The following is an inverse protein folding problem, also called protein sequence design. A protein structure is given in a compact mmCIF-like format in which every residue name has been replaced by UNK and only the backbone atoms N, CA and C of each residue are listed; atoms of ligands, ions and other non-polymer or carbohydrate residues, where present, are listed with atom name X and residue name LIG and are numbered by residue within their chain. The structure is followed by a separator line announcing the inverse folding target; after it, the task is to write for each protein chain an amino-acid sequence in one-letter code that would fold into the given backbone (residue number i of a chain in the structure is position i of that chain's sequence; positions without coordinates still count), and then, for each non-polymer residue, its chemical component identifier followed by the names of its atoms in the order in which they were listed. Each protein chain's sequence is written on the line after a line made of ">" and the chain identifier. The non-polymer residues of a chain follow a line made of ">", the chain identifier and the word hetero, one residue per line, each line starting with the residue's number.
data_IF_377319120604
#
_entry.id   IF_377319120604
#
_cell.length_a   1.000
_cell.length_b   1.000
_cell.length_c   1.000
_cell.angle_alpha   90.00
_cell.angle_beta   90.00
_cell.angle_gamma   90.00
#
_symmetry.space_group_name_H-M   'P 1'
#
loop_
_entity.id
_entity.type
_entity.pdbx_description
1 polymer ?
#
# COMPACT_ATOMS: atom_id res chain seq x y z
N UNK A 1 -4.96 18.01 -2.90
CA UNK A 1 -4.05 17.36 -2.07
C UNK A 1 -4.56 16.25 -0.84
N UNK A 2 -3.55 15.48 -0.49
CA UNK A 2 -3.86 14.35 -0.10
C UNK A 2 -3.90 14.42 1.47
N UNK A 3 -3.34 15.24 1.86
CA UNK A 3 -2.42 15.55 3.47
C UNK A 3 -4.02 16.16 3.74
N UNK A 4 -4.67 16.10 4.73
CA UNK A 4 -6.10 16.46 5.33
C UNK A 4 -5.71 16.50 6.57
N UNK A 5 -4.86 16.38 7.63
CA UNK A 5 -4.12 16.66 8.98
C UNK A 5 -2.66 16.33 9.00
N UNK A 6 -2.27 17.12 9.54
CA UNK A 6 -0.54 16.64 10.05
C UNK A 6 -0.41 17.27 11.58
N UNK A 7 0.78 16.74 12.12
CA UNK A 7 1.09 16.67 13.29
C UNK A 7 2.47 16.28 13.27
N UNK A 8 3.53 16.68 14.57
CA UNK A 8 4.73 15.74 14.81
C UNK A 8 4.95 14.44 14.86
N UNK A 9 3.80 13.71 15.42
CA UNK A 9 3.35 12.25 15.39
C UNK A 9 3.05 11.86 13.55
N UNK A 10 2.92 12.39 12.92
CA UNK A 10 2.41 11.81 11.48
C UNK A 10 1.13 12.91 10.84
N UNK A 11 0.45 11.69 10.10
CA UNK A 11 -0.32 12.35 9.13
C UNK A 11 -1.54 11.83 8.91
N UNK A 12 -2.56 12.42 8.48
CA UNK A 12 -3.78 11.85 7.87
C UNK A 12 -4.00 11.72 6.69
N UNK A 13 -4.00 11.05 5.72
CA UNK A 13 -4.17 11.74 4.00
C UNK A 13 -5.18 10.57 3.76
N UNK A 14 -5.71 11.40 2.77
CA UNK A 14 -7.17 10.56 2.09
C UNK A 14 -6.76 10.59 0.41
N UNK A 15 -6.48 9.00 0.06
CA UNK A 15 -6.07 8.73 -0.68
C UNK A 15 -7.17 8.88 -1.98
N UNK A 16 -8.14 8.80 -2.02
CA UNK A 16 -9.40 9.33 -3.03
C UNK A 16 -9.54 10.83 -3.09
N UNK A 17 -9.42 11.76 -1.73
CA UNK A 17 -9.06 13.02 -2.20
C UNK A 17 -7.73 13.28 -3.19
N UNK A 18 -6.67 12.33 -2.95
CA UNK A 18 -5.47 12.42 -4.12
C UNK A 18 -5.98 12.09 -5.34
N UNK A 19 -6.50 11.54 -5.35
CA UNK A 19 -6.94 10.90 -7.03
C UNK A 19 -7.80 11.69 -7.60
N UNK A 20 -8.42 12.36 -6.79
CA UNK A 20 -9.51 13.28 -7.75
C UNK A 20 -9.17 14.01 -7.95
N UNK A 21 -7.85 15.00 -7.09
CA UNK A 21 -7.46 16.25 -7.31
C UNK A 21 -6.39 15.94 -8.73
N UNK A 22 -5.77 15.05 -8.89
CA UNK A 22 -5.10 14.60 -9.83
C UNK A 22 -5.36 14.60 -11.29
N UNK A 23 -6.82 14.68 -10.90
CA UNK A 23 -7.74 14.63 -12.06
C UNK A 23 -8.86 15.04 -12.80
N UNK A 24 -8.50 16.55 -12.19
CA UNK A 24 -9.89 17.74 -11.72
C UNK A 24 -9.56 18.38 -13.47
N UNK A 25 -8.63 18.17 -13.78
CA UNK A 25 -8.30 18.92 -15.72
C UNK A 25 -7.80 18.10 -16.28
N UNK A 26 -8.62 17.37 -17.39
CA UNK A 26 -7.85 16.34 -18.06
C UNK A 26 -8.20 16.61 -19.43
N UNK A 27 -7.36 16.43 -20.41
CA UNK A 27 -7.90 16.54 -21.74
C UNK A 27 -8.04 15.07 -22.43
N UNK A 28 -9.62 15.09 -22.96
CA UNK A 28 -9.83 14.07 -23.80
C UNK A 28 -10.28 14.45 -24.82
N UNK A 29 -8.99 14.40 -26.35
CA UNK A 29 -9.26 15.36 -27.28
C UNK A 29 -9.00 16.44 -27.25
N UNK A 30 -10.10 17.00 -27.93
CA UNK A 30 -11.07 18.08 -27.98
C UNK A 30 -11.57 18.89 -26.68
N UNK A 31 -11.84 18.50 -25.65
CA UNK A 31 -12.99 18.77 -24.81
C UNK A 31 -11.81 18.43 -23.37
N UNK A 32 -12.15 19.51 -22.28
CA UNK A 32 -11.51 19.24 -21.08
C UNK A 32 -12.86 18.62 -19.87
N UNK A 33 -12.14 17.50 -18.87
CA UNK A 33 -12.91 16.74 -18.25
C UNK A 33 -12.15 16.85 -16.97
N UNK A 34 -13.53 16.46 -15.62
CA UNK A 34 -12.48 16.02 -14.50
C UNK A 34 -13.38 14.94 -14.35
N UNK A 35 -12.55 13.74 -13.54
CA UNK A 35 -12.86 12.43 -13.13
C UNK A 35 -13.21 12.27 -11.84
N UNK A 36 -14.15 11.50 -11.30
CA UNK A 36 -14.10 11.05 -9.44
C UNK A 36 -13.78 9.75 -9.75
N UNK A 37 -13.10 9.21 -8.99
CA UNK A 37 -12.32 7.72 -8.84
C UNK A 37 -13.58 7.42 -7.71
N UNK A 38 -14.17 5.98 -8.03
CA UNK A 38 -15.07 5.57 -7.47
C UNK A 38 -14.87 5.23 -5.99
N UNK A 39 -15.24 5.84 -5.39
CA UNK A 39 -15.26 6.32 -3.59
C UNK A 39 -16.05 5.34 -3.13
N UNK A 40 -16.51 4.33 -3.51
CA UNK A 40 -17.28 2.80 -2.78
C UNK A 40 -15.86 2.15 -2.53
N UNK A 41 -14.49 2.05 -3.42
CA UNK A 41 -13.46 1.71 -3.14
C UNK A 41 -12.92 1.95 -1.51
N UNK A 42 -13.26 3.31 -1.26
CA UNK A 42 -12.86 4.04 0.37
C UNK A 42 -14.03 3.67 1.58
N UNK A 43 -15.28 3.22 1.43
CA UNK A 43 -15.90 3.05 1.89
C UNK A 43 -16.21 1.86 3.20
N UNK A 44 -14.88 2.17 3.91
CA UNK A 44 -15.04 1.53 5.07
C UNK A 44 -15.63 2.37 6.25
N UNK A 45 -16.24 1.47 6.71
CA UNK A 45 -17.06 2.34 7.79
C UNK A 45 -17.24 1.40 9.39
N UNK A 46 -17.03 -0.39 8.85
CA UNK A 46 -16.85 -0.96 10.15
C UNK A 46 -15.51 -1.74 10.33
N UNK A 47 -14.83 -1.90 11.25
CA UNK A 47 -13.96 -3.24 11.50
C UNK A 47 -14.21 -4.04 10.36
N UNK A 48 -12.99 -4.96 10.23
CA UNK A 48 -13.01 -6.36 9.45
C UNK A 48 -13.57 -7.61 10.03
N UNK A 49 -14.39 -7.71 9.89
CA UNK A 49 -15.04 -9.19 10.31
C UNK A 49 -14.18 -10.03 9.51
N UNK A 50 -13.66 -11.27 10.84
CA UNK A 50 -12.70 -12.21 10.14
C UNK A 50 -14.06 -13.78 9.61
N UNK A 51 -13.02 -14.35 8.53
CA UNK A 51 -14.20 -15.11 7.61
C UNK A 51 -15.19 -16.07 8.33
N UNK A 52 -15.03 -15.90 9.10
CA UNK A 52 -16.15 -17.09 10.59
C UNK A 52 -17.02 -16.01 10.86
N UNK A 53 -16.87 -14.80 11.40
CA UNK A 53 -17.75 -13.92 11.56
C UNK A 53 -19.07 -13.22 10.71
N UNK A 54 -18.18 -13.10 9.06
CA UNK A 54 -18.61 -12.80 7.81
C UNK A 54 -20.31 -13.97 7.81
N UNK A 55 -19.96 -15.34 7.79
CA UNK A 55 -21.09 -16.46 7.28
C UNK A 55 -22.37 -16.25 8.45
N UNK A 56 -22.02 -15.75 9.83
CA UNK A 56 -22.85 -15.49 10.48
C UNK A 56 -23.56 -13.74 10.23
N UNK A 57 -23.22 -13.05 9.64
CA UNK A 57 -24.02 -11.97 9.46
C UNK A 57 -24.86 -12.23 7.50
N UNK A 58 -24.24 -12.83 7.03
CA UNK A 58 -24.90 -13.10 5.82
C UNK A 58 -25.83 -14.18 6.35
N UNK A 59 -26.16 -14.72 6.77
CA UNK A 59 -26.98 -15.35 7.71
C UNK A 59 -27.94 -14.82 8.25
N UNK A 60 -27.79 -13.94 9.11
CA UNK A 60 -28.85 -13.16 10.25
C UNK A 60 -29.39 -12.47 9.34
N UNK A 61 -28.90 -11.52 7.70
CA UNK A 61 -29.78 -11.34 7.27
C UNK A 61 -30.42 -12.08 6.24
N UNK A 62 -30.81 -13.30 6.65
CA UNK A 62 -31.74 -14.17 5.93
C UNK A 62 -32.30 -15.35 6.80
N UNK A 63 -32.19 -15.02 7.86
CA UNK A 63 -32.75 -16.00 9.11
C UNK A 63 -33.06 -15.08 10.25
N UNK A 64 -34.21 -14.48 10.46
CA UNK A 64 -35.22 -14.67 12.26
C UNK A 64 -35.41 -16.24 12.06
N UNK A 65 -35.20 -16.41 13.99
CA UNK A 65 -35.33 -17.63 14.47
C UNK A 65 -34.62 -18.77 14.62
N UNK A 66 -34.77 -18.88 16.12
CA UNK A 66 -33.95 -20.09 16.80
C UNK A 66 -32.05 -20.50 17.58
N UNK A 67 -32.28 -19.87 18.37
CA UNK A 67 -31.36 -20.41 19.56
C UNK A 67 -31.19 -22.04 19.53
N UNK A 68 -29.51 -22.24 19.58
CA UNK A 68 -29.52 -23.17 20.92
C UNK A 68 -28.10 -23.49 20.59
N UNK A 69 -27.68 -23.41 21.80
CA UNK A 69 -25.79 -23.34 22.37
C UNK A 69 -25.58 -24.55 22.59
N UNK A 70 -24.24 -25.51 21.80
CA UNK A 70 -23.84 -26.50 22.53
C UNK A 70 -22.24 -26.17 22.48
N UNK A 71 -21.36 -26.20 23.91
CA UNK A 71 -19.86 -26.32 23.92
C UNK A 71 -19.25 -27.72 23.80
N UNK A 72 -18.59 -27.38 22.87
CA UNK A 72 -17.64 -28.77 23.51
C UNK A 72 -16.44 -28.75 23.29
N UNK A 73 -15.93 -28.78 24.50
CA UNK A 73 -14.80 -28.67 25.38
C UNK A 73 -13.74 -30.06 24.93
N UNK A 74 -12.67 -29.97 23.95
CA UNK A 74 -11.51 -30.99 24.21
C UNK A 74 -10.42 -30.85 24.94
N UNK A 75 -10.13 -31.69 25.97
CA UNK A 75 -8.82 -32.42 26.46
C UNK A 75 -8.50 -33.28 25.86
N UNK A 76 -7.34 -32.94 25.70
CA UNK A 76 -6.08 -34.06 24.94
C UNK A 76 -5.03 -33.73 26.51
N UNK A 77 -4.74 -35.34 26.71
CA UNK A 77 -3.96 -35.84 27.29
C UNK A 77 -2.48 -35.90 26.36
N UNK A 78 -1.37 -35.34 27.52
CA UNK A 78 -0.09 -35.09 27.43
C UNK A 78 0.84 -36.39 27.61
N UNK A 79 0.78 -37.67 27.08
CA UNK A 79 1.72 -38.46 27.57
C UNK A 79 3.18 -37.93 27.61
N UNK A 80 3.91 -38.21 28.50
CA UNK A 80 5.42 -37.65 29.07
C UNK A 80 6.16 -38.68 28.52
N UNK A 81 6.90 -38.46 27.41
CA UNK A 81 8.11 -39.44 27.30
C UNK A 81 9.58 -38.75 27.26
N UNK A 82 10.38 -39.32 28.58
CA UNK A 82 11.49 -38.70 28.09
C UNK A 82 12.61 -38.88 27.15
N UNK A 83 13.13 -37.61 27.16
CA UNK A 83 14.12 -37.35 26.16
C UNK A 83 15.51 -37.17 26.45
N UNK A 84 16.94 -37.92 26.67
CA UNK A 84 17.52 -37.42 27.93
C UNK A 84 18.31 -35.95 26.17
N UNK A 85 18.70 -34.46 26.85
CA UNK A 85 18.85 -33.84 25.91
C UNK A 85 20.38 -33.35 26.05
N UNK A 86 21.23 -33.53 25.20
CA UNK A 86 22.65 -32.84 25.03
C UNK A 86 22.69 -31.33 25.23
N UNK A 87 23.60 -30.97 26.58
CA UNK A 87 23.99 -29.55 26.87
C UNK A 87 24.06 -29.04 25.83
N UNK A 88 24.83 -28.64 24.62
CA UNK A 88 24.64 -28.16 23.29
C UNK A 88 23.18 -27.63 22.91
N UNK A 89 22.52 -28.31 22.83
CA UNK A 89 21.14 -28.57 22.34
C UNK A 89 20.28 -27.41 23.39
N UNK A 90 20.08 -27.84 24.48
CA UNK A 90 20.15 -26.64 25.21
C UNK A 90 20.47 -25.26 25.59
N UNK A 91 21.28 -24.96 25.29
CA UNK A 91 22.24 -23.84 25.03
C UNK A 91 21.78 -23.31 23.87
N UNK A 92 21.34 -23.37 22.53
CA UNK A 92 20.97 -23.14 21.43
C UNK A 92 19.52 -22.46 21.22
N UNK A 93 18.71 -24.22 22.19
CA UNK A 93 17.19 -23.52 22.65
C UNK A 93 16.91 -22.35 23.81
N UNK A 94 18.31 -22.07 24.76
CA UNK A 94 17.91 -21.09 25.71
C UNK A 94 18.25 -19.96 25.23
N UNK A 95 19.12 -19.32 23.73
CA UNK A 95 19.38 -19.04 23.20
C UNK A 95 18.55 -18.45 22.24
N UNK A 96 17.42 -19.34 21.74
CA UNK A 96 16.40 -19.32 20.80
C UNK A 96 15.24 -18.72 21.59
N UNK A 97 15.03 -19.05 22.91
CA UNK A 97 14.13 -18.53 23.83
C UNK A 97 13.97 -17.11 24.10
N UNK A 98 15.21 -16.68 24.58
CA UNK A 98 15.66 -15.40 24.98
C UNK A 98 15.43 -14.09 23.76
N UNK A 99 15.89 -14.72 22.60
CA UNK A 99 15.58 -14.00 21.37
C UNK A 99 14.11 -14.00 21.15
N UNK A 100 13.58 -14.89 21.33
CA UNK A 100 12.00 -14.86 21.12
C UNK A 100 11.35 -13.66 22.53
N UNK A 101 11.98 -13.48 23.86
CA UNK A 101 11.55 -13.22 24.57
C UNK A 101 11.25 -11.43 23.94
N UNK A 102 12.45 -10.78 23.42
CA UNK A 102 13.47 -9.97 23.39
C UNK A 102 12.45 -9.46 21.97
N UNK A 103 12.40 -10.58 21.09
CA UNK A 103 11.53 -9.70 19.95
C UNK A 103 10.08 -9.14 20.07
N UNK A 104 9.12 -10.46 20.99
CA UNK A 104 8.01 -10.31 21.98
C UNK A 104 8.13 -9.07 22.66
N UNK A 105 9.10 -8.72 23.53
CA UNK A 105 8.79 -7.45 24.01
C UNK A 105 9.10 -5.96 23.02
N UNK A 106 9.77 -5.99 21.98
CA UNK A 106 10.08 -5.18 21.47
C UNK A 106 8.63 -4.66 20.36
N UNK A 107 8.46 -5.66 20.10
CA UNK A 107 6.86 -5.86 19.36
C UNK A 107 6.06 -5.26 19.96
N UNK A 108 5.85 -5.26 21.52
CA UNK A 108 4.63 -5.11 22.57
C UNK A 108 5.25 -3.09 22.69
N UNK A 109 6.40 -3.31 23.01
CA UNK A 109 6.11 -1.49 23.36
C UNK A 109 6.12 -0.64 21.77
N UNK A 110 6.03 -1.20 20.66
CA UNK A 110 6.38 -0.62 19.27
C UNK A 110 4.78 -0.54 19.37
N UNK A 111 3.88 -1.89 19.34
CA UNK A 111 2.48 -1.49 19.57
C UNK A 111 2.02 -0.17 19.97
N UNK A 112 2.43 -0.36 21.33
CA UNK A 112 1.71 0.69 22.76
C UNK A 112 2.57 2.11 22.56
N UNK A 113 3.51 2.06 21.51
CA UNK A 113 4.16 3.27 21.12
C UNK A 113 2.92 3.77 19.61
N UNK A 114 2.87 3.18 19.09
CA UNK A 114 1.36 3.24 18.12
C UNK A 114 0.43 3.89 17.74
N UNK A 115 -0.15 3.04 19.12
CA UNK A 115 -1.17 3.29 20.25
C UNK A 115 -1.72 4.71 20.84
N UNK A 116 -0.17 4.98 21.46
CA UNK A 116 -0.28 6.29 22.08
C UNK A 116 -0.29 7.38 21.28
N UNK A 117 0.62 7.25 19.92
CA UNK A 117 0.94 7.97 18.80
C UNK A 117 -0.75 8.50 18.03
N UNK A 118 -1.47 7.20 17.82
CA UNK A 118 -2.63 7.40 16.77
C UNK A 118 -3.58 7.94 17.90
N UNK A 119 -3.73 7.44 19.15
CA UNK A 119 -4.85 7.91 19.89
C UNK A 119 -4.71 9.66 19.91
N UNK A 120 -3.60 10.19 20.33
CA UNK A 120 -3.46 11.50 20.38
C UNK A 120 -3.27 12.30 18.70
N UNK A 121 -3.19 11.69 17.61
CA UNK A 121 -3.21 12.38 16.13
C UNK A 121 -4.87 12.25 16.02
N UNK A 122 -5.56 10.88 16.23
CA UNK A 122 -7.18 11.13 16.33
C UNK A 122 -7.85 12.03 17.09
N UNK A 123 -7.43 12.64 18.40
CA UNK A 123 -7.94 13.23 19.04
C UNK A 123 -8.19 14.38 18.29
N UNK A 124 -7.18 15.09 17.69
CA UNK A 124 -6.62 16.27 17.67
C UNK A 124 -7.43 16.44 16.13
N UNK A 125 -7.57 15.19 15.38
CA UNK A 125 -8.09 15.51 13.80
C UNK A 125 -10.20 15.50 14.12
N UNK A 126 -10.58 14.90 15.44
CA UNK A 126 -11.81 14.47 15.40
C UNK A 126 -12.68 15.98 15.96
N UNK A 127 -11.79 16.77 16.70
CA UNK A 127 -11.92 18.60 17.51
C UNK A 127 -11.89 18.77 15.95
N UNK A 128 -10.94 18.84 15.41
CA UNK A 128 -10.77 19.61 13.64
C UNK A 128 -12.60 19.08 12.57
N UNK A 129 -12.74 18.24 13.17
CA UNK A 129 -14.11 17.28 12.17
C UNK A 129 -13.31 16.89 10.82
N UNK A 130 -12.52 16.41 10.76
CA UNK A 130 -11.73 14.97 10.08
C UNK A 130 -12.07 13.68 9.68
N UNK A 131 -13.27 13.14 10.28
CA UNK A 131 -13.77 12.06 10.71
C UNK A 131 -15.31 12.18 11.13
N UNK A 132 -16.31 11.36 10.02
CA UNK A 132 -17.59 11.34 10.68
C UNK A 132 -18.20 10.45 11.42
N UNK A 133 -19.51 10.52 12.15
CA UNK A 133 -19.70 9.72 13.15
C UNK A 133 -20.99 8.49 12.24
N UNK A 134 -20.85 8.52 10.80
CA UNK A 134 -21.53 8.05 10.23
C UNK A 134 -21.20 6.21 10.40
N UNK A 135 -21.29 5.61 11.43
CA UNK A 135 -20.98 4.41 11.57
C UNK A 135 -22.60 3.65 11.25
N UNK A 136 -22.25 3.15 9.71
CA UNK A 136 -23.22 2.22 9.14
C UNK A 136 -22.47 0.92 9.58
N UNK A 137 -23.49 0.01 10.27
CA UNK A 137 -23.21 -1.43 10.78
C UNK A 137 -23.20 -2.16 9.54
N UNK A 138 -23.05 -2.17 8.00
CA UNK A 138 -23.00 -2.95 6.69
C UNK A 138 -22.04 -3.96 6.79
N UNK A 139 -20.77 -3.88 7.30
CA UNK A 139 -19.51 -4.74 7.23
C UNK A 139 -19.31 -4.43 5.50
N UNK A 140 -18.63 -3.52 5.42
CA UNK A 140 -18.20 -2.17 4.51
C UNK A 140 -18.77 -3.23 2.86
N UNK A 141 -20.14 -3.35 3.12
CA UNK A 141 -20.95 -3.82 2.09
C UNK A 141 -20.78 -3.39 0.76
N UNK A 142 -20.63 -2.10 0.62
CA UNK A 142 -20.63 -1.49 -0.66
C UNK A 142 -19.03 -1.75 -1.50
N UNK A 143 -17.96 -1.13 -0.20
CA UNK A 143 -16.21 -1.48 -0.45
C UNK A 143 -16.48 -3.22 -1.43
N UNK A 144 -16.93 -3.93 -0.44
CA UNK A 144 -17.02 -5.62 -0.64
C UNK A 144 -17.49 -5.97 -2.25
N UNK A 145 -18.20 -5.43 -2.75
CA UNK A 145 -19.06 -5.45 -3.84
C UNK A 145 -18.31 -4.84 -5.04
N UNK A 146 -17.78 -3.62 -4.72
CA UNK A 146 -16.89 -3.24 -5.71
C UNK A 146 -15.57 -3.64 -5.62
N UNK A 147 -14.84 -4.23 -4.66
CA UNK A 147 -13.68 -4.61 -4.81
C UNK A 147 -14.24 -6.27 -5.46
N UNK A 148 -15.08 -6.92 -5.45
CA UNK A 148 -15.23 -7.70 -6.29
C UNK A 148 -15.06 -7.69 -7.65
N UNK A 149 -16.33 -6.61 -7.67
CA UNK A 149 -16.33 -6.41 -9.50
C UNK A 149 -15.08 -6.21 -10.03
N UNK A 150 -14.09 -4.96 -9.55
CA UNK A 150 -13.01 -4.76 -10.09
C UNK A 150 -11.82 -6.30 -10.13
N UNK A 151 -12.29 -7.25 -9.53
CA UNK A 151 -11.46 -8.82 -9.55
C UNK A 151 -11.92 -9.39 -10.46
N UNK A 152 -13.08 -9.22 -10.74
CA UNK A 152 -13.59 -10.18 -11.84
C UNK A 152 -13.90 -9.59 -13.51
N UNK A 153 -13.82 -8.05 -13.36
CA UNK A 153 -14.60 -7.22 -14.69
C UNK A 153 -13.18 -6.60 -15.22
N UNK A 154 -12.42 -5.90 -14.41
CA UNK A 154 -11.04 -5.07 -14.83
C UNK A 154 -9.85 -5.82 -15.54
N UNK A 155 -10.22 -7.15 -15.14
CA UNK A 155 -8.73 -8.17 -15.53
C UNK A 155 -9.00 -9.22 -16.78
N UNK A 156 -9.58 -8.84 -17.69
CA UNK A 156 -9.85 -9.64 -19.19
C UNK A 156 -9.10 -9.57 -19.94
N UNK A 157 -7.76 -8.40 -19.54
CA UNK A 157 -6.85 -8.07 -20.39
C UNK A 157 -5.37 -8.30 -19.73
N UNK A 158 -4.31 -8.74 -19.68
CA UNK A 158 -2.98 -8.31 -19.15
C UNK A 158 -2.18 -7.30 -20.22
N UNK A 159 -1.74 -6.29 -20.00
CA UNK A 159 -1.25 -5.43 -20.77
C UNK A 159 -0.01 -5.84 -19.96
N UNK A 160 1.16 -6.22 -20.78
CA UNK A 160 2.03 -6.82 -20.95
C UNK A 160 3.07 -6.16 -21.97
N UNK A 161 4.43 -5.84 -21.30
CA UNK A 161 5.47 -5.62 -22.51
C UNK A 161 5.44 -3.71 -23.47
N UNK A 162 4.75 -2.93 -22.12
CA UNK A 162 4.35 -2.05 -22.69
C UNK A 162 5.12 -0.85 -21.82
N UNK A 163 5.82 0.08 -22.29
CA UNK A 163 5.44 1.54 -22.19
C UNK A 163 5.16 2.44 -22.70
N UNK A 164 4.79 3.61 -21.73
CA UNK A 164 4.21 4.78 -22.03
C UNK A 164 4.67 6.14 -21.73
N UNK A 165 3.83 7.23 -21.77
CA UNK A 165 4.61 8.37 -20.95
C UNK A 165 3.41 9.80 -21.32
N UNK A 166 2.91 10.26 -20.46
CA UNK A 166 2.35 11.52 -20.91
C UNK A 166 3.26 12.72 -20.45
N UNK A 167 4.24 12.96 -21.11
CA UNK A 167 5.19 14.76 -21.33
C UNK A 167 4.34 16.19 -21.05
N UNK A 168 2.80 16.11 -21.24
CA UNK A 168 2.63 16.78 -20.79
C UNK A 168 1.87 17.04 -19.59
N UNK A 169 2.19 19.36 -19.25
CA UNK A 169 1.51 19.43 -18.46
C UNK A 169 0.09 18.95 -17.95
N UNK A 170 -0.57 18.37 -17.86
CA UNK A 170 -2.08 18.08 -17.92
C UNK A 170 -2.48 16.22 -17.63
N UNK A 171 -3.22 15.97 -17.07
CA UNK A 171 -3.48 14.57 -17.18
C UNK A 171 -3.97 14.33 -18.64
N UNK A 172 -4.28 12.84 -19.03
CA UNK A 172 -4.65 12.86 -20.59
C UNK A 172 -5.77 11.55 -20.02
N UNK A 173 -6.89 11.14 -21.07
CA UNK A 173 -7.09 10.30 -21.58
C UNK A 173 -6.78 9.65 -22.82
N UNK A 174 -6.43 8.31 -23.08
CA UNK A 174 -5.87 7.87 -24.51
C UNK A 174 -6.54 6.30 -24.12
N UNK A 175 -6.23 5.67 -25.17
CA UNK A 175 -6.95 4.54 -25.77
C UNK A 175 -4.94 3.62 -26.19
N UNK A 176 -5.45 2.15 -25.50
CA UNK A 176 -4.49 1.61 -25.83
C UNK A 176 -4.70 -0.63 -25.80
N UNK A 177 -4.86 -0.54 -26.91
CA UNK A 177 -5.28 -2.01 -26.67
C UNK A 177 -7.24 -1.83 -26.32
N UNK A 178 -7.34 -1.20 -27.39
CA UNK A 178 -9.09 -1.23 -27.04
C UNK A 178 -9.41 -0.74 -25.78
N UNK A 179 -8.96 -0.38 -24.88
CA UNK A 179 -9.38 0.11 -23.22
C UNK A 179 -9.19 1.51 -23.53
N UNK A 180 -9.56 2.45 -22.57
CA UNK A 180 -9.66 3.84 -22.12
C UNK A 180 -8.78 3.64 -20.89
N UNK A 181 -7.82 4.46 -20.41
CA UNK A 181 -6.97 4.83 -19.84
C UNK A 181 -6.88 6.50 -19.29
N UNK A 182 -6.67 6.86 -18.24
CA UNK A 182 -6.42 8.00 -17.63
C UNK A 182 -4.88 8.33 -17.24
N UNK A 183 -3.92 9.01 -17.36
CA UNK A 183 -2.36 9.11 -17.56
C UNK A 183 -2.19 10.19 -16.89
N UNK A 184 -1.48 10.64 -15.32
CA UNK A 184 -1.51 11.75 -15.01
C UNK A 184 -0.55 12.36 -15.46
N UNK A 185 -0.09 13.91 -15.27
CA UNK A 185 0.80 14.80 -16.13
C UNK A 185 2.02 14.28 -15.89
N UNK A 186 3.08 14.44 -17.04
CA UNK A 186 4.34 14.10 -16.52
C UNK A 186 4.25 13.05 -15.96
N UNK A 187 4.06 11.65 -16.39
CA UNK A 187 4.21 10.20 -15.57
C UNK A 187 4.80 9.71 -16.68
N UNK A 188 5.70 8.71 -16.34
CA UNK A 188 5.98 7.28 -17.58
C UNK A 188 6.13 5.99 -16.41
N UNK A 189 5.56 5.19 -17.35
CA UNK A 189 5.53 3.74 -17.21
C UNK A 189 5.91 2.55 -17.49
N UNK A 190 6.26 1.74 -17.74
CA UNK A 190 7.05 0.40 -17.80
C UNK A 190 6.10 -0.77 -17.24
N UNK A 191 5.07 -1.10 -17.75
CA UNK A 191 4.56 -2.60 -18.06
C UNK A 191 5.17 -3.87 -18.00
N UNK A 192 6.54 -4.12 -17.53
CA UNK A 192 7.43 -4.96 -17.58
C UNK A 192 8.09 -6.25 -16.84
N UNK A 193 8.13 -6.95 -16.55
CA UNK A 193 8.99 -7.70 -15.16
C UNK A 193 9.95 -7.07 -14.96
N UNK A 194 10.28 -6.84 -13.49
CA UNK A 194 11.22 -6.15 -13.04
C UNK A 194 12.77 -6.69 -12.93
N UNK A 195 12.71 -7.96 -13.44
CA UNK A 195 14.07 -8.17 -13.61
C UNK A 195 14.76 -7.74 -14.94
N UNK A 196 14.00 -7.12 -15.98
CA UNK A 196 14.07 -6.50 -17.09
C UNK A 196 14.68 -4.89 -17.16
N UNK A 197 14.46 -4.16 -16.14
CA UNK A 197 15.24 -2.30 -15.64
C UNK A 197 16.21 -2.39 -16.21
N UNK A 198 17.41 -3.70 -15.68
CA UNK A 198 18.54 -3.59 -16.64
C UNK A 198 18.67 -3.24 -18.16
N UNK A 199 17.79 -4.13 -18.69
CA UNK A 199 17.77 -3.78 -20.61
C UNK A 199 16.70 -2.90 -21.00
N UNK A 200 15.79 -2.20 -20.34
CA UNK A 200 15.02 -0.87 -20.47
C UNK A 200 15.03 0.06 -19.65
N UNK A 201 16.10 0.40 -19.20
CA UNK A 201 16.16 1.69 -18.41
C UNK A 201 17.32 2.07 -18.43
N UNK A 202 18.05 3.47 -18.86
CA UNK A 202 19.48 3.78 -18.47
C UNK A 202 19.59 4.01 -17.15
N UNK A 203 21.04 3.48 -16.65
CA UNK A 203 21.51 3.30 -15.25
C UNK A 203 22.46 4.35 -14.87
N UNK A 204 21.75 5.04 -14.72
CA UNK A 204 21.92 6.71 -14.66
C UNK A 204 22.42 7.31 -13.65
N UNK A 205 21.70 6.61 -12.11
CA UNK A 205 21.64 7.20 -10.40
C UNK A 205 20.94 8.52 -10.92
N UNK A 206 19.65 8.27 -11.53
CA UNK A 206 19.03 9.40 -11.53
C UNK A 206 17.83 9.62 -10.63
N UNK A 207 17.36 9.02 -10.01
CA UNK A 207 16.16 8.64 -8.92
C UNK A 207 16.62 9.43 -7.42
N UNK A 208 16.23 10.61 -6.76
CA UNK A 208 16.01 10.64 -5.45
C UNK A 208 15.15 10.18 -4.82
N UNK A 209 14.53 9.78 -5.26
CA UNK A 209 13.32 8.67 -4.05
C UNK A 209 12.30 7.36 -5.46
N UNK A 210 13.14 6.23 -4.68
CA UNK A 210 13.06 4.92 -5.20
C UNK A 210 11.92 4.07 -4.17
N UNK A 211 10.24 4.10 -4.55
CA UNK A 211 9.32 3.43 -3.45
C UNK A 211 9.18 2.00 -4.56
N UNK A 212 9.31 1.09 -3.08
CA UNK A 212 9.09 -0.23 -3.64
C UNK A 212 7.63 -1.22 -2.84
N UNK A 213 7.08 -1.33 -3.35
CA UNK A 213 5.66 -2.27 -2.75
C UNK A 213 5.73 -3.74 -3.19
N UNK A 214 6.84 -4.29 -2.68
CA UNK A 214 7.15 -5.78 -3.16
C UNK A 214 6.16 -7.11 -3.52
N UNK A 215 6.18 -8.11 -4.56
CA UNK A 215 5.33 -8.95 -3.97
C UNK A 215 5.32 -10.20 -3.03
N UNK A 216 5.72 -9.84 -1.33
CA UNK A 216 6.40 -10.55 -0.54
C UNK A 216 5.88 -11.85 -0.88
N UNK A 217 6.85 -13.12 -0.70
CA UNK A 217 6.21 -14.15 -0.62
C UNK A 217 5.57 -14.80 0.61
N UNK A 218 3.79 -15.14 0.38
CA UNK A 218 3.36 -15.21 1.36
C UNK A 218 2.34 -16.67 1.15
N UNK A 219 2.53 -17.25 2.76
CA UNK A 219 1.83 -18.64 2.56
C UNK A 219 0.02 -18.46 1.82
N UNK A 220 -0.50 -17.28 3.07
CA UNK A 220 -1.68 -17.12 2.73
C UNK A 220 -2.57 -16.85 1.15
N UNK A 221 -1.60 -16.00 0.42
CA UNK A 221 -1.48 -15.37 -0.91
C UNK A 221 -1.89 -16.68 -1.73
N UNK A 222 -0.86 -17.66 -1.60
CA UNK A 222 -0.65 -18.54 -2.10
C UNK A 222 -1.77 -19.82 -1.82
N UNK A 223 -3.06 -20.25 -0.76
CA UNK A 223 -3.77 -20.84 -0.77
C UNK A 223 -4.82 -20.22 -1.36
N UNK A 224 -4.78 -18.82 -1.92
CA UNK A 224 -5.81 -17.80 -2.34
C UNK A 224 -5.96 -17.99 -4.16
N UNK A 225 -4.59 -18.29 -4.09
CA UNK A 225 -4.04 -18.76 -6.19
C UNK A 225 -5.06 -19.88 -6.13
N UNK A 226 -5.03 -20.68 -5.62
CA UNK A 226 -5.98 -22.16 -5.72
C UNK A 226 -7.75 -21.97 -5.25
N UNK A 227 -8.00 -20.87 -5.46
CA UNK A 227 -9.54 -20.34 -5.06
C UNK A 227 -10.06 -19.47 -5.59
N UNK A 228 -9.10 -17.89 -6.26
CA UNK A 228 -9.72 -17.11 -7.19
C UNK A 228 -7.98 -16.89 -8.00
N UNK A 229 -8.00 -16.93 -8.55
CA UNK A 229 -6.83 -16.86 -9.80
C UNK A 229 -6.62 -15.17 -9.98
N UNK A 230 -7.58 -14.01 -10.38
CA UNK A 230 -7.79 -13.00 -10.41
C UNK A 230 -7.40 -12.14 -9.33
N UNK A 231 -7.53 -12.70 -8.02
CA UNK A 231 -7.00 -11.83 -6.43
C UNK A 231 -5.67 -12.44 -6.03
N UNK A 232 -5.02 -13.30 -7.10
CA UNK A 232 -3.60 -13.82 -6.60
C UNK A 232 -2.60 -13.02 -7.77
N UNK A 233 -1.02 -12.80 -7.47
CA UNK A 233 -0.06 -12.48 -7.65
C UNK A 233 1.13 -13.18 -7.50
N UNK A 234 1.63 -13.20 -8.86
CA UNK A 234 2.83 -13.67 -8.77
C UNK A 234 3.94 -13.41 -7.61
N UNK A 235 4.48 -14.29 -6.70
CA UNK A 235 5.24 -13.88 -5.65
C UNK A 235 6.65 -13.89 -5.76
N UNK A 236 7.49 -12.99 -5.22
CA UNK A 236 9.13 -12.96 -5.57
C UNK A 236 9.44 -13.32 -4.03
N UNK A 237 10.60 -14.05 -4.15
CA UNK A 237 11.59 -14.08 -3.27
C UNK A 237 12.06 -13.72 -3.15
N UNK A 238 12.98 -12.98 -1.47
CA UNK A 238 14.08 -12.33 -1.30
C UNK A 238 15.17 -11.74 -2.12
N UNK A 239 16.05 -13.09 -2.54
CA UNK A 239 16.76 -13.06 -3.03
C UNK A 239 17.01 -12.21 -4.67
N UNK A 240 15.83 -12.61 -5.09
CA UNK A 240 14.93 -11.90 -6.43
C UNK A 240 15.34 -10.48 -6.15
N UNK A 241 14.61 -10.16 -5.30
CA UNK A 241 13.91 -8.63 -4.62
C UNK A 241 15.51 -8.39 -4.65
N UNK A 242 16.64 -8.78 -3.72
CA UNK A 242 18.04 -8.29 -3.52
C UNK A 242 18.94 -7.69 -4.66
N UNK A 243 18.22 -8.38 -6.16
CA UNK A 243 18.82 -8.18 -7.34
C UNK A 243 18.66 -7.15 -8.19
N UNK A 244 17.41 -6.60 -7.68
CA UNK A 244 17.11 -5.16 -8.37
C UNK A 244 18.06 -3.88 -8.43
N UNK A 245 18.46 -3.49 -9.24
CA UNK A 245 19.56 -2.80 -9.31
C UNK A 245 19.33 -1.41 -9.03
N UNK A 246 18.90 -0.99 -7.42
CA UNK A 246 18.59 -0.01 -7.28
C UNK A 246 20.05 0.84 -6.61
N UNK A 247 21.20 -0.02 -6.75
CA UNK A 247 22.41 0.76 -6.45
C UNK A 247 22.84 1.54 -7.50
N UNK A 248 22.08 1.32 -8.81
CA UNK A 248 22.49 2.20 -9.92
C UNK A 248 21.63 2.76 -10.73
N UNK A 249 20.59 3.29 -9.86
CA UNK A 249 18.85 4.23 -9.95
C UNK A 249 19.04 5.28 -9.03
N UNK A 250 19.87 4.70 -8.34
CA UNK A 250 19.35 5.76 -6.94
C UNK A 250 20.53 7.25 -7.26
N UNK A 251 20.45 8.09 -7.01
CA UNK A 251 21.08 9.46 -6.88
C UNK A 251 21.69 9.11 -5.86
N UNK A 252 23.03 9.76 -5.47
CA UNK A 252 23.87 10.13 -4.78
C UNK A 252 23.23 10.51 -2.96
N UNK A 253 22.19 11.08 -2.90
CA UNK A 253 21.53 11.65 -2.20
C UNK A 253 20.12 10.83 -2.10
N UNK A 254 20.10 9.79 -3.10
CA UNK A 254 18.52 9.35 -2.99
C UNK A 254 18.37 8.46 -1.37
N UNK A 255 16.77 8.66 -1.79
CA UNK A 255 15.84 7.67 -0.61
C UNK A 255 15.12 6.81 -1.26
N UNK A 256 15.40 5.34 -0.27
CA UNK A 256 14.47 3.98 -0.66
C UNK A 256 13.82 3.67 0.06
N UNK A 257 12.15 3.81 -0.45
CA UNK A 257 11.28 3.15 0.75
C UNK A 257 10.92 1.80 0.54
N UNK A 258 10.45 0.89 1.33
CA UNK A 258 9.83 -0.37 1.04
C UNK A 258 8.55 -0.85 2.12
N UNK A 259 7.94 -0.88 1.08
CA UNK A 259 6.31 -0.92 1.88
C UNK A 259 6.61 -2.82 2.44
N UNK A 260 6.46 -3.02 3.84
CA UNK A 260 6.42 -4.34 4.18
C UNK A 260 5.35 -4.96 5.00
N UNK A 261 4.73 -5.92 5.42
CA UNK A 261 4.21 -6.40 5.98
C UNK A 261 4.66 -6.21 7.78
N UNK A 262 4.06 -7.14 8.61
CA UNK A 262 4.45 -6.77 10.03
C UNK A 262 5.55 -8.63 10.06
N UNK A 263 5.83 -9.15 9.08
CA UNK A 263 6.62 -10.13 9.39
C UNK A 263 7.76 -10.18 9.65
N UNK A 264 8.02 -10.74 10.69
CA UNK A 264 9.85 -10.47 11.10
C UNK A 264 11.13 -11.20 9.98
N UNK A 265 10.37 -11.45 9.23
CA UNK A 265 11.38 -12.46 8.09
C UNK A 265 11.52 -11.47 7.10
N UNK A 266 10.58 -10.49 6.82
CA UNK A 266 10.63 -9.73 5.46
C UNK A 266 10.87 -8.54 6.17
N UNK A 267 11.39 -7.79 7.16
CA UNK A 267 12.06 -6.66 8.01
C UNK A 267 13.14 -7.10 7.95
N UNK A 268 13.61 -8.51 8.66
CA UNK A 268 14.87 -8.57 8.55
C UNK A 268 15.81 -8.69 7.05
N UNK A 269 15.25 -9.32 5.79
CA UNK A 269 15.52 -9.48 4.48
C UNK A 269 16.01 -8.18 4.26
N UNK A 270 14.90 -6.87 4.58
CA UNK A 270 15.40 -5.71 3.74
C UNK A 270 16.55 -5.07 4.85
N UNK A 271 16.63 -4.83 5.98
CA UNK A 271 17.64 -4.40 6.85
C UNK A 271 19.25 -5.15 6.70
N UNK A 272 19.28 -6.56 6.69
CA UNK A 272 20.04 -7.57 6.69
C UNK A 272 20.62 -8.09 5.47
N UNK A 273 19.78 -7.83 4.35
CA UNK A 273 20.05 -8.39 2.57
C UNK A 273 19.79 -7.15 1.39
N UNK A 274 19.02 -6.63 1.69
CA UNK A 274 18.28 -5.81 0.34
C UNK A 274 19.39 -4.92 0.32
N UNK A 275 19.19 -3.82 1.54
CA UNK A 275 19.75 -2.93 1.90
C UNK A 275 21.21 -2.59 1.69
N UNK A 276 21.53 -3.57 2.17
CA UNK A 276 23.55 -3.67 2.16
C UNK A 276 23.74 -4.03 0.53
N UNK A 277 22.87 -4.76 0.23
CA UNK A 277 22.85 -5.46 -1.44
C UNK A 277 22.86 -3.92 -2.19
N UNK A 278 21.98 -3.22 -1.89
CA UNK A 278 21.99 -1.67 -2.39
C UNK A 278 22.73 -0.54 -2.26
N UNK A 279 23.71 -0.79 -1.44
CA UNK A 279 24.31 0.21 -0.71
C UNK A 279 23.93 1.29 0.29
N UNK A 280 22.65 0.85 0.77
CA UNK A 280 21.73 1.45 1.31
C UNK A 280 21.62 1.30 3.02
N UNK A 281 21.92 2.33 3.49
CA UNK A 281 21.65 2.56 4.70
C UNK A 281 20.49 2.59 5.30
N UNK A 282 19.99 1.73 6.52
CA UNK A 282 18.50 1.79 7.34
C UNK A 282 18.47 3.44 7.69
N UNK A 283 17.63 3.92 8.13
CA UNK A 283 17.05 5.27 8.72
C UNK A 283 15.91 5.87 9.52
N UNK A 284 14.86 4.90 8.66
CA UNK A 284 13.56 5.30 9.52
C UNK A 284 12.41 4.22 9.12
N UNK A 285 11.46 3.80 9.99
CA UNK A 285 10.48 2.81 10.22
C UNK A 285 9.43 4.21 10.07
N UNK A 286 8.07 3.92 9.28
CA UNK A 286 6.73 4.43 9.50
C UNK A 286 5.59 3.24 9.55
N UNK A 287 4.56 3.78 9.75
CA UNK A 287 3.90 3.05 9.85
C UNK A 287 2.28 3.37 9.59
N UNK A 288 1.68 2.99 8.32
CA UNK A 288 0.76 3.19 7.89
C UNK A 288 -0.85 2.76 8.91
N UNK A 289 -1.20 3.25 9.20
CA UNK A 289 -2.00 2.83 10.46
C UNK A 289 -3.63 2.82 9.72
N UNK A 290 -4.63 1.81 9.29
CA UNK A 290 -5.42 1.85 8.54
C UNK A 290 -6.47 1.66 9.63
N UNK A 291 -7.46 2.69 9.02
CA UNK A 291 -8.86 3.64 9.91
C UNK A 291 -9.98 3.22 9.00
N UNK A 292 -11.27 3.17 9.99
CA UNK A 292 -12.40 3.27 8.99
C UNK A 292 -12.78 4.82 8.99
N UNK A 293 -13.78 5.12 7.95
CA UNK A 293 -14.46 6.45 8.29
C UNK A 293 -14.81 7.16 9.19
N UNK A 294 -14.71 6.35 10.66
CA UNK A 294 -15.39 7.17 11.73
C UNK A 294 -13.31 7.06 12.57
N UNK A 295 -12.46 7.17 11.69
CA UNK A 295 -11.24 6.91 12.88
C UNK A 295 -10.87 5.73 13.63
N UNK A 296 -11.97 4.59 13.44
CA UNK A 296 -11.46 3.71 14.45
C UNK A 296 -10.22 2.25 13.07
N UNK A 297 -9.78 1.70 14.35
CA UNK A 297 -8.83 0.95 13.56
C UNK A 297 -9.48 -0.05 12.60
N UNK A 298 -9.21 -0.20 11.72
CA UNK A 298 -10.44 -1.72 10.82
C UNK A 298 -9.68 -3.23 11.51
N UNK A 299 -9.27 -3.34 12.42
CA UNK A 299 -9.22 -4.19 13.25
C UNK A 299 -8.29 -3.96 14.70
N UNK A 300 -8.41 -4.55 15.21
CA UNK A 300 -7.77 -4.48 17.12
C UNK A 300 -6.01 -4.33 16.94
N UNK A 301 -5.53 -3.75 17.74
CA UNK A 301 -4.16 -4.94 18.22
C UNK A 301 -4.03 -5.54 18.48
N UNK A 302 -3.41 -6.43 18.08
CA UNK A 302 -3.39 -8.04 18.20
C UNK A 302 -1.93 -8.49 19.16
N UNK A 303 -1.50 -9.34 19.86
CA UNK A 303 -0.51 -9.60 20.14
C UNK A 303 0.12 -10.37 19.36
N UNK A 304 1.74 -10.70 18.59
CA UNK A 304 1.95 -10.99 17.74
C UNK A 304 1.89 -12.84 18.03
N UNK A 305 1.48 -13.57 17.07
CA UNK A 305 1.34 -13.18 15.59
C UNK A 305 -0.06 -12.86 15.23
N UNK A 306 -0.96 -11.84 15.83
CA UNK A 306 -1.81 -11.49 15.34
C UNK A 306 -1.78 -10.34 14.45
N UNK A 307 -2.96 -10.05 13.87
CA UNK A 307 -3.24 -9.54 12.49
C UNK A 307 -3.01 -7.49 13.22
N UNK A 308 -2.52 -6.50 12.59
CA UNK A 308 -2.09 -5.47 12.96
C UNK A 308 -3.22 -4.76 12.26
N UNK A 309 -3.89 -3.33 12.49
CA UNK A 309 -4.00 -2.43 11.92
C UNK A 309 -3.21 -1.71 10.64
N UNK A 310 -1.91 -1.91 11.27
CA UNK A 310 -0.97 -0.79 10.30
C UNK A 310 0.09 -2.02 9.37
N UNK A 311 0.60 -1.28 9.03
CA UNK A 311 1.91 -1.56 7.61
C UNK A 311 3.34 -0.83 7.90
N UNK A 312 4.09 -1.54 7.62
CA UNK A 312 5.64 -0.70 7.78
C UNK A 312 5.97 -0.51 6.46
N UNK A 313 6.91 1.05 6.56
CA UNK A 313 7.60 1.38 5.75
C UNK A 313 8.78 1.87 6.26
N UNK A 314 9.66 0.84 5.66
CA UNK A 314 11.33 1.11 5.88
C UNK A 314 11.84 2.20 4.96
N UNK A 315 12.53 3.10 5.49
CA UNK A 315 13.42 4.00 4.96
C UNK A 315 14.54 4.11 4.87
N UNK A 316 15.56 4.05 4.08
CA UNK A 316 17.13 3.69 3.88
C UNK A 316 17.39 5.26 2.99
N UNK A 317 18.78 5.75 2.92
CA UNK A 317 19.49 6.17 1.90
C UNK A 317 20.64 5.96 1.92
N UNK A 318 21.29 6.44 0.74
CA UNK A 318 22.51 5.49 0.22
C UNK A 318 23.82 6.24 1.46
N UNK A 319 24.43 5.20 1.60
CA UNK A 319 25.14 4.91 2.72
C UNK A 319 26.08 5.81 3.34
N UNK A 320 26.56 6.35 2.08
CA UNK A 320 27.94 8.10 2.01
C UNK A 320 27.39 9.04 3.01
N UNK A 321 25.83 9.22 2.08
CA UNK A 321 24.97 10.42 2.87
C UNK A 321 24.58 10.12 4.31
N UNK A 322 24.56 11.24 5.15
CA UNK A 322 24.14 11.12 6.90
C UNK A 322 23.93 12.29 6.86
N UNK A 323 23.36 13.20 5.79
CA UNK A 323 22.79 14.56 6.08
C UNK A 323 21.23 14.53 5.97
N UNK A 324 20.64 13.61 5.55
CA UNK A 324 19.47 13.04 5.56
C UNK A 324 18.44 12.77 7.16
N UNK A 325 17.94 13.26 7.88
CA UNK A 325 17.17 13.39 9.02
C UNK A 325 15.88 12.91 8.57
N UNK A 326 15.66 11.77 9.00
CA UNK A 326 14.78 10.78 8.63
C UNK A 326 13.95 10.76 9.85
N UNK A 327 13.02 11.20 10.80
CA UNK A 327 12.48 10.97 12.10
C UNK A 327 11.32 9.43 11.81
N UNK A 328 12.12 8.34 12.79
CA UNK A 328 11.49 7.19 13.46
C UNK A 328 10.13 7.22 14.08
N UNK A 329 9.37 6.47 13.46
CA UNK A 329 8.12 6.25 14.33
C UNK A 329 6.98 6.95 13.60
N UNK A 330 6.92 7.41 12.71
CA UNK A 330 5.97 8.61 12.01
C UNK A 330 4.75 7.74 11.63
N UNK A 331 3.50 8.47 11.75
CA UNK A 331 2.19 7.66 11.59
C UNK A 331 1.96 8.29 10.31
N UNK A 332 1.07 7.01 9.03
CA UNK A 332 0.45 7.90 8.11
C UNK A 332 -0.87 7.24 8.48
N UNK A 333 -2.09 7.83 8.54
CA UNK A 333 -3.72 7.03 8.54
C UNK A 333 -4.28 7.57 7.62
N UNK A 334 -4.60 6.59 7.01
CA UNK A 334 -6.07 6.69 6.16
C UNK A 334 -6.80 5.40 5.80
N UNK A 335 -7.97 5.90 6.07
CA UNK A 335 -8.93 5.28 5.09
C UNK A 335 -8.47 3.86 4.03
N UNK A 336 -8.70 2.38 4.50
CA UNK A 336 -7.78 1.91 3.57
C UNK A 336 -8.59 1.76 2.21
N UNK A 337 -8.26 1.53 0.58
CA UNK A 337 -8.89 1.15 -0.76
C UNK A 337 -9.18 -0.35 0.33
N UNK A 338 -10.49 -0.79 -0.64
CA UNK A 338 -11.16 -1.76 -0.84
C UNK A 338 -10.62 -3.07 -1.29
N UNK A 339 -9.58 -2.41 -2.78
CA UNK A 339 -8.85 -3.43 -3.70
C UNK A 339 -7.41 -3.34 -2.42
N UNK A 340 -7.10 -4.78 -2.50
CA UNK A 340 -6.22 -5.41 -1.87
C UNK A 340 -4.74 -4.13 -2.09
N UNK A 341 -3.51 -4.44 -1.50
CA UNK A 341 -1.72 -3.48 -2.10
C UNK A 341 -2.30 -2.10 -2.75
N UNK A 342 -3.37 -1.75 -2.38
CA UNK A 342 -3.27 -0.27 -2.72
C UNK A 342 -3.24 0.94 -1.99
N UNK A 343 -1.51 1.31 -1.79
CA UNK A 343 -0.85 2.16 -0.62
C UNK A 343 -1.37 3.02 -0.84
N UNK A 344 -1.51 4.39 0.04
CA UNK A 344 -1.81 5.67 -0.17
C UNK A 344 -0.28 6.31 -0.58
N UNK A 345 -0.47 7.74 -1.57
CA UNK A 345 0.61 8.26 -2.20
C UNK A 345 1.35 8.81 -1.15
N UNK A 346 2.62 8.51 -1.38
CA UNK A 346 3.48 9.62 -0.42
C UNK A 346 4.36 10.41 -0.18
N UNK A 347 3.75 10.90 -1.77
CA UNK A 347 4.46 12.27 -2.30
C UNK A 347 4.66 13.59 -1.58
N UNK A 348 3.16 13.45 -0.62
CA UNK A 348 2.98 14.96 -0.27
C UNK A 348 4.03 14.83 1.24
N UNK A 349 4.00 13.25 1.76
CA UNK A 349 4.58 13.40 3.06
C UNK A 349 5.90 13.25 2.76
N UNK A 350 6.87 12.25 2.19
CA UNK A 350 8.06 12.76 1.53
C UNK A 350 9.10 13.69 1.20
N UNK A 351 8.50 15.04 0.48
CA UNK A 351 8.88 16.00 -0.48
C UNK A 351 9.80 16.77 0.50
N UNK A 352 9.69 17.26 1.53
CA UNK A 352 10.44 17.71 2.54
C UNK A 352 11.63 17.54 2.90
N UNK A 353 11.76 15.73 2.44
CA UNK A 353 13.24 14.93 2.37
C UNK A 353 14.09 15.12 1.03
N UNK A 354 12.87 15.48 0.05
CA UNK A 354 13.68 15.55 -1.29
C UNK A 354 13.55 16.91 -2.35
N UNK A 355 14.56 17.01 -2.59
CA UNK A 355 15.08 17.82 -3.58
C UNK A 355 13.98 18.76 -3.76
N UNK A 356 13.72 20.07 -4.65
CA UNK A 356 12.60 20.96 -5.07
C UNK A 356 11.63 20.00 -6.33
N UNK A 357 12.64 19.72 -7.01
CA UNK A 357 12.55 18.52 -8.22
C UNK A 357 12.69 17.20 -8.44
N UNK A 358 12.04 16.61 -7.68
CA UNK A 358 12.18 14.77 -7.55
C UNK A 358 12.24 14.21 -8.62
N UNK A 359 13.22 13.58 -9.37
CA UNK A 359 12.88 12.25 -9.86
C UNK A 359 12.58 10.94 -9.07
N UNK A 360 11.44 10.50 -9.32
CA UNK A 360 10.84 9.53 -8.72
C UNK A 360 10.86 8.17 -9.57
N UNK A 361 10.62 7.10 -8.62
CA UNK A 361 10.88 5.95 -9.14
C UNK A 361 9.58 5.22 -8.34
N UNK A 362 8.16 4.23 -8.52
CA UNK A 362 7.70 3.54 -7.82
C UNK A 362 8.11 1.88 -8.80
N UNK A 363 8.59 0.79 -8.20
CA UNK A 363 8.54 -0.63 -8.62
C UNK A 363 7.90 -0.93 -8.10
N UNK A 364 7.08 -2.15 -8.41
CA UNK A 364 5.93 -3.09 -8.51
C UNK A 364 4.40 -2.08 -8.36
N UNK A 365 4.72 -0.99 -8.98
CA UNK A 365 3.92 0.26 -9.14
C UNK A 365 2.22 -0.31 -9.71
N UNK A 366 1.47 -0.40 -9.01
CA UNK A 366 0.26 -0.58 -10.01
C UNK A 366 -1.23 0.53 -10.38
N UNK A 367 -0.50 1.92 -10.05
CA UNK A 367 -0.94 2.98 -10.50
C UNK A 367 0.10 4.25 -10.85
N UNK A 368 -0.64 4.97 -11.33
CA UNK A 368 0.62 6.44 -11.84
C UNK A 368 0.24 7.50 -11.16
N UNK A 369 1.56 8.47 -10.66
CA UNK A 369 1.78 9.13 -10.48
C UNK A 369 2.16 10.43 -11.08
N UNK A 370 1.44 11.80 -10.46
CA UNK A 370 2.18 13.11 -11.50
C UNK A 370 3.35 13.24 -11.49
N UNK A 371 4.31 13.51 -12.10
CA UNK A 371 5.86 13.27 -12.18
C UNK A 371 6.60 11.93 -11.66
N UNK A 372 5.85 11.08 -11.95
CA UNK A 372 6.56 9.59 -11.21
C UNK A 372 6.75 8.79 -12.48
N UNK A 373 8.13 7.95 -12.60
CA UNK A 373 8.13 6.43 -13.19
C UNK A 373 7.96 5.83 -12.33
N UNK A 374 6.87 4.70 -13.24
CA UNK A 374 6.24 3.69 -12.58
C UNK A 374 6.43 2.08 -13.13
N UNK A 375 6.77 1.07 -12.08
CA UNK A 375 7.32 0.43 -12.96
C UNK A 375 6.79 -1.28 -12.47
N UNK A 376 5.92 -2.17 -13.51
CA UNK A 376 5.34 -3.39 -12.39
C UNK A 376 4.31 -3.63 -13.76
N UNK A 377 3.99 -4.94 -13.56
CA UNK A 377 3.37 -6.05 -14.37
C UNK A 377 1.68 -5.20 -14.45
N UNK A 378 1.01 -4.84 -13.24
CA UNK A 378 -0.43 -4.33 -13.14
C UNK A 378 -0.10 -2.54 -12.64
N UNK A 379 0.30 -2.20 -13.31
CA UNK A 379 1.71 -0.30 -13.59
C UNK A 379 0.06 0.57 -13.61
N UNK A 380 -0.90 -0.49 -15.00
CA UNK A 380 -2.22 0.61 -15.41
C UNK A 380 -3.38 0.57 -14.59
N UNK A 381 -3.47 -0.72 -13.27
CA UNK A 381 -4.48 -1.12 -13.10
C UNK A 381 -5.22 -0.27 -12.43
N UNK A 382 -5.01 0.98 -12.39
CA UNK A 382 -5.95 1.70 -11.49
C UNK A 382 -6.17 2.71 -12.58
N UNK A 383 -5.56 3.16 -13.36
CA UNK A 383 -5.65 3.70 -14.99
C UNK A 383 -6.76 3.79 -15.76
N UNK A 384 -7.09 2.38 -15.63
CA UNK A 384 -8.81 2.20 -16.42
C UNK A 384 -9.83 3.15 -16.42
N UNK A 385 -10.60 3.31 -17.34
CA UNK A 385 -11.21 4.49 -17.24
C UNK A 385 -12.71 4.08 -16.12
N UNK A 386 -13.16 2.56 -16.46
CA UNK A 386 -14.21 2.50 -15.88
C UNK A 386 -13.95 2.34 -14.33
N UNK A 387 -12.91 2.27 -13.55
CA UNK A 387 -13.15 3.34 -12.34
C UNK A 387 -13.27 4.47 -11.41
N UNK A 388 -13.35 5.24 -12.69
CA UNK A 388 -14.10 6.63 -12.63
C UNK A 388 -15.39 7.07 -13.68
N UNK A 389 -15.78 8.21 -12.99
CA UNK A 389 -17.05 8.93 -13.20
C UNK A 389 -16.69 10.21 -14.46
N UNK A 390 -17.21 10.46 -14.86
CA UNK A 390 -17.26 11.79 -15.96
C UNK A 390 -17.82 12.83 -14.80
N UNK A 391 -17.13 14.04 -14.25
CA UNK A 391 -18.03 14.95 -13.17
C UNK A 391 -18.50 16.24 -14.15
N UNK A 392 -17.90 16.49 -15.01
CA UNK A 392 -17.81 17.77 -15.77
C UNK A 392 -16.77 17.50 -17.00
N UNK A 393 -17.55 18.40 -18.31
CA UNK A 393 -17.09 18.31 -19.55
C UNK A 393 -17.05 19.40 -20.23
N UNK A 394 -16.27 20.41 -20.77
CA UNK A 394 -16.79 21.08 -21.65
C UNK A 394 -15.68 21.08 -23.16
N UNK A 395 -16.07 22.00 -23.66
CA UNK A 395 -15.67 21.64 -24.93
C UNK A 395 -14.35 23.33 -25.37
N UNK A 396 -13.44 22.66 -25.30
CA UNK A 396 -12.11 23.88 -25.83
C UNK A 396 -12.69 24.53 -26.87
N UNK A 397 -13.35 25.57 -27.06
CA UNK A 397 -13.54 26.72 -28.08
C UNK A 397 -12.07 27.04 -28.74
N UNK A 398 -11.51 26.46 -29.73
CA UNK A 398 -10.63 27.17 -30.33
C UNK A 398 -10.79 28.55 -30.98
N UNK A 399 -10.14 29.20 -30.01
CA UNK A 399 -10.63 30.72 -30.47
C UNK A 399 -9.73 31.36 -31.89
N UNK A 400 -10.57 30.80 -33.00
CA UNK A 400 -10.28 31.68 -34.09
C UNK A 400 -10.31 32.86 -34.25
N UNK A 401 -9.13 33.47 -33.82
CA UNK A 401 -9.00 35.01 -34.45
C UNK A 401 -8.71 35.08 -35.51
N UNK A 402 -9.88 34.88 -36.57
CA UNK A 402 -9.29 35.35 -38.12
C UNK A 402 -10.09 37.28 -37.53
N UNK A 403 -8.86 37.99 -37.15
CA UNK A 403 -9.10 39.28 -37.47
C UNK A 403 -8.37 39.54 -38.88
N UNK A 404 -9.47 39.53 -39.86
CA UNK A 404 -9.59 40.09 -40.96
C UNK A 404 -9.02 42.01 -41.19
#
# INVERSE_FOLDING_TARGET
>A
MSLTFATEDGWIVSHLNYMNNIYKNIANGSTLCSLEFNSEFFDINTKYLRQNQIRNVDSCSSSSSSSSASSFSFTRNIENNGKTSNKKDSKIRKRKLDLTKELSHADSEQMKYIQRSLAKLLSTAKERGHFTDDARADNNKAARLVSQRFYTESFRQQVENLYGCNKSERAVISATRNERYVFPERCSFYCYDVRQIANKMEMTNQFDFILLDPPWWNKSIRRKKNKCAGASYTMMYNEELAKIPIAKLLSSNGIVAVWCTNAPSHLRSISDEMFPAWGVSYRAKWYWVKVTSSGETVCDFNPPPGKQPYELLLLGSVSSNTSIDIPNGKLLVSVPSAVHSHKPPLTEVIKSYLPRDPNCLEIFARYLLPGWTSWGLEVLKFQHLSLYSIVHETTSEVETNSNT
#
